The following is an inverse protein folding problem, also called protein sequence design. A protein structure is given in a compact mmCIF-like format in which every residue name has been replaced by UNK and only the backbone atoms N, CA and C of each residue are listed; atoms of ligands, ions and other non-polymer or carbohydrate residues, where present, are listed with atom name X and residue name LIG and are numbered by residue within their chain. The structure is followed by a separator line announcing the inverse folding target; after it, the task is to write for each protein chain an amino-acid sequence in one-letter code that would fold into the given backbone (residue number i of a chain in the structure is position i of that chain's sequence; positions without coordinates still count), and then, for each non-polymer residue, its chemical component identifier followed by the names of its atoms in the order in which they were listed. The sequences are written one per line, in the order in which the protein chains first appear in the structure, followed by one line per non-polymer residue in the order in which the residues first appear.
data_IF_704101706376
#
_entry.id   IF_704101706376
#
_cell.length_a   1.000
_cell.length_b   1.000
_cell.length_c   1.000
_cell.angle_alpha   90.00
_cell.angle_beta   90.00
_cell.angle_gamma   90.00
#
_symmetry.space_group_name_H-M   'P 1'
#
loop_
_entity.id
_entity.type
_entity.pdbx_description
1 polymer ?
#
# COMPACT_ATOMS: atom_id res chain seq x y z
N UNK A 1 -12.24 2.67 12.87
CA UNK A 1 -12.25 2.62 11.41
C UNK A 1 -13.15 1.05 11.12
N UNK A 2 -13.43 0.56 10.18
CA UNK A 2 -14.21 -0.74 9.99
C UNK A 2 -12.94 -1.32 9.22
N UNK A 3 -12.42 -2.52 9.49
CA UNK A 3 -11.67 -3.94 9.02
C UNK A 3 -12.78 -5.40 8.60
N UNK A 4 -12.49 -5.39 7.19
CA UNK A 4 -12.56 -6.00 6.50
C UNK A 4 -12.13 -7.46 6.16
N UNK A 5 -11.96 -8.34 5.97
CA UNK A 5 -10.70 -9.32 5.27
C UNK A 5 -11.61 -9.85 4.29
N UNK A 6 -11.03 -9.42 2.49
CA UNK A 6 -11.60 -9.46 1.23
C UNK A 6 -10.39 -10.55 0.09
N UNK A 7 -10.80 -11.75 -0.49
CA UNK A 7 -10.35 -12.39 -1.11
C UNK A 7 -10.41 -12.00 -2.28
N UNK A 8 -9.47 -11.61 -3.67
CA UNK A 8 -9.21 -11.46 -4.77
C UNK A 8 -8.37 -10.95 -5.59
N UNK A 9 -8.31 -11.01 -6.52
CA UNK A 9 -7.10 -10.43 -7.52
C UNK A 9 -7.51 -8.70 -7.35
N UNK A 10 -5.95 -8.23 -7.30
CA UNK A 10 -5.99 -6.59 -6.89
C UNK A 10 -6.78 -5.85 -8.07
N UNK A 11 -6.49 -6.40 -9.55
CA UNK A 11 -6.93 -5.88 -10.83
C UNK A 11 -8.78 -5.57 -10.44
N UNK A 12 -9.51 -6.29 -10.18
CA UNK A 12 -10.84 -6.50 -10.15
C UNK A 12 -11.27 -5.96 -8.96
N UNK A 13 -10.92 -5.01 -7.97
CA UNK A 13 -11.38 -4.45 -6.74
C UNK A 13 -11.91 -3.14 -7.06
N UNK A 14 -13.15 -3.46 -6.94
CA UNK A 14 -14.24 -2.55 -7.03
C UNK A 14 -14.01 -1.00 -5.62
N UNK A 15 -12.84 -0.79 -5.39
CA UNK A 15 -12.56 0.04 -4.43
C UNK A 15 -12.38 1.34 -5.14
N UNK A 16 -12.21 2.41 -3.97
CA UNK A 16 -11.59 3.71 -4.19
C UNK A 16 -9.78 3.99 -4.25
N UNK A 17 -9.22 3.01 -3.49
CA UNK A 17 -8.17 2.92 -3.81
C UNK A 17 -7.64 1.34 -3.36
N UNK A 18 -6.64 1.06 -3.91
CA UNK A 18 -5.79 -0.37 -4.09
C UNK A 18 -4.43 0.50 -3.24
N UNK A 19 -4.05 -0.65 -2.53
CA UNK A 19 -2.63 -0.39 -1.99
C UNK A 19 -1.69 -1.00 -2.34
N UNK A 20 -0.35 -0.86 -2.58
CA UNK A 20 0.37 -2.16 -3.47
C UNK A 20 1.90 -1.31 -2.93
N UNK A 21 3.10 -2.59 -2.59
CA UNK A 21 4.31 -2.39 -2.43
C UNK A 21 5.15 -2.03 -3.53
N UNK A 22 6.21 -1.37 -3.48
CA UNK A 22 7.25 -0.91 -4.41
C UNK A 22 8.30 -1.02 -4.00
N UNK A 23 9.60 -2.06 -3.71
CA UNK A 23 11.17 -1.89 -3.27
C UNK A 23 11.94 -1.37 -3.79
N UNK A 24 13.17 -0.65 -3.59
CA UNK A 24 14.49 -0.12 -4.09
C UNK A 24 14.70 -0.77 -5.26
N UNK A 25 15.59 0.25 -6.18
CA UNK A 25 15.87 -0.04 -7.35
C UNK A 25 14.30 -0.53 -8.66
N UNK A 26 13.26 0.25 -8.18
CA UNK A 26 12.11 -0.12 -8.64
C UNK A 26 11.42 -0.99 -8.85
N UNK A 27 11.74 -1.68 -8.00
CA UNK A 27 11.17 -3.63 -7.72
C UNK A 27 9.71 -3.81 -7.28
N UNK A 28 8.77 -3.76 -8.44
CA UNK A 28 7.40 -4.39 -8.26
C UNK A 28 7.30 -5.35 -6.88
N UNK A 29 6.60 -5.17 -5.87
CA UNK A 29 6.37 -6.25 -5.05
C UNK A 29 5.11 -7.07 -6.31
N UNK A 30 4.86 -8.46 -5.13
CA UNK A 30 4.00 -9.10 -6.31
C UNK A 30 2.36 -8.77 -6.65
N UNK A 31 1.77 -7.79 -5.52
CA UNK A 31 0.54 -7.22 -5.68
C UNK A 31 0.57 -6.25 -6.76
N UNK A 32 1.66 -5.56 -6.78
CA UNK A 32 2.02 -4.15 -7.86
C UNK A 32 2.28 -4.62 -9.13
N UNK A 33 3.10 -6.39 -9.09
CA UNK A 33 3.19 -6.20 -10.26
C UNK A 33 1.93 -7.21 -11.08
N UNK A 34 1.13 -7.40 -10.64
CA UNK A 34 -0.32 -8.47 -11.33
C UNK A 34 -1.28 -6.88 -11.39
N UNK A 35 -1.25 -5.91 -10.94
CA UNK A 35 -1.56 -4.94 -10.93
C UNK A 35 -0.96 -3.92 -12.82
N UNK A 36 0.80 -4.19 -12.41
CA UNK A 36 1.55 -3.89 -13.96
C UNK A 36 0.95 -4.49 -15.12
N UNK A 37 0.60 -5.61 -15.02
CA UNK A 37 0.54 -6.96 -15.56
C UNK A 37 -0.88 -6.22 -16.58
N UNK A 38 -1.95 -6.43 -15.46
CA UNK A 38 -3.10 -5.80 -16.22
C UNK A 38 -3.17 -4.33 -16.43
N UNK A 39 -2.53 -3.48 -16.31
CA UNK A 39 -2.34 -2.18 -16.51
C UNK A 39 -1.59 -1.92 -17.83
N UNK A 40 -0.98 -3.21 -18.43
CA UNK A 40 -0.18 -2.85 -19.80
C UNK A 40 1.04 -2.50 -19.70
N UNK A 41 1.44 -2.46 -18.22
CA UNK A 41 3.10 -1.81 -17.99
C UNK A 41 2.97 -0.26 -17.82
N UNK A 42 1.77 0.00 -17.53
CA UNK A 42 1.53 1.52 -17.04
C UNK A 42 2.35 2.12 -15.65
N UNK A 43 2.12 1.15 -14.69
CA UNK A 43 2.71 1.31 -13.17
C UNK A 43 4.39 1.12 -13.18
N UNK A 44 4.79 0.54 -14.48
CA UNK A 44 6.36 0.44 -14.42
C UNK A 44 6.83 1.17 -15.74
N UNK A 45 6.44 1.77 -16.48
CA UNK A 45 6.40 3.34 -17.06
C UNK A 45 6.52 4.40 -16.11
N UNK A 46 5.43 4.60 -15.39
CA UNK A 46 6.07 5.64 -13.86
C UNK A 46 7.24 5.54 -13.38
N UNK A 47 6.99 4.06 -12.62
CA UNK A 47 8.25 3.97 -11.65
C UNK A 47 9.60 3.94 -12.42
N UNK A 48 9.95 3.95 -14.02
CA UNK A 48 10.91 3.73 -14.42
C UNK A 48 11.56 5.23 -14.69
N UNK A 49 10.45 6.32 -14.92
CA UNK A 49 10.38 7.82 -15.33
C UNK A 49 11.15 8.47 -14.12
N UNK A 50 10.92 8.04 -12.51
CA UNK A 50 12.05 8.24 -11.54
C UNK A 50 10.95 8.69 -10.68
N UNK A 51 9.34 8.42 -10.71
CA UNK A 51 8.30 9.00 -9.85
C UNK A 51 8.58 8.40 -8.87
N UNK A 52 9.11 7.07 -8.34
CA UNK A 52 9.19 6.33 -7.17
C UNK A 52 10.54 5.59 -7.25
N UNK A 53 11.25 5.95 -6.38
CA UNK A 53 12.47 4.67 -6.61
C UNK A 53 12.25 3.86 -5.64
N UNK A 54 10.80 3.62 -4.34
CA UNK A 54 11.05 2.69 -3.55
C UNK A 54 11.88 2.36 -2.24
N UNK A 55 11.89 4.02 -2.23
CA UNK A 55 12.48 3.86 -0.29
C UNK A 55 11.54 3.56 0.39
N UNK A 56 11.84 3.62 1.19
CA UNK A 56 11.03 3.47 2.97
C UNK A 56 10.24 4.59 3.40
N UNK A 57 8.77 4.47 2.99
CA UNK A 57 7.61 6.09 3.30
C UNK A 57 7.64 6.57 2.00
N UNK A 58 7.93 6.22 0.86
CA UNK A 58 7.78 7.11 -0.29
C UNK A 58 6.10 6.95 -0.67
N UNK A 59 5.58 7.57 -1.18
CA UNK A 59 4.14 7.32 -1.57
C UNK A 59 4.16 7.95 -3.16
N UNK A 60 3.28 7.21 -3.99
CA UNK A 60 3.21 7.46 -5.41
C UNK A 60 1.51 7.03 -5.87
N UNK A 61 0.40 8.13 -5.64
CA UNK A 61 -0.93 7.79 -5.77
C UNK A 61 -1.33 8.34 -7.54
N UNK A 62 -1.39 6.77 -7.85
CA UNK A 62 -1.72 6.79 -9.70
C UNK A 62 -3.67 7.20 -9.56
N UNK A 63 -3.94 7.91 -10.63
CA UNK A 63 -5.51 7.85 -11.01
C UNK A 63 -5.89 7.09 -12.07
N UNK A 64 -6.76 6.78 -12.35
CA UNK A 64 -7.61 6.34 -13.76
C UNK A 64 -6.27 5.30 -14.53
N UNK A 65 -5.99 3.98 -13.66
CA UNK A 65 -5.24 3.42 -14.42
C UNK A 65 -5.95 2.12 -15.62
N UNK A 66 -5.59 2.33 -16.65
CA UNK A 66 -5.72 1.23 -17.59
C UNK A 66 -6.21 -0.14 -16.69
N UNK A 67 -6.95 -1.08 -17.30
CA UNK A 67 -7.28 -2.18 -16.91
C UNK A 67 -7.31 -2.86 -15.64
N UNK A 68 -7.37 -2.00 -14.33
CA UNK A 68 -7.80 -2.19 -12.92
C UNK A 68 -9.57 -1.28 -12.95
N UNK A 69 -9.99 -2.35 -11.96
CA UNK A 69 -11.45 -1.86 -11.62
C UNK A 69 -11.05 -0.85 -10.42
N UNK A 70 -9.89 -0.31 -9.64
CA UNK A 70 -9.94 0.45 -8.60
C UNK A 70 -9.97 1.99 -9.04
N UNK A 71 -10.04 3.06 -8.58
CA UNK A 71 -10.32 4.28 -9.26
C UNK A 71 -8.89 5.08 -8.84
N UNK A 72 -7.73 4.42 -8.05
CA UNK A 72 -6.56 5.13 -7.75
C UNK A 72 -5.71 3.84 -7.24
N UNK A 73 -4.64 4.05 -7.44
CA UNK A 73 -3.27 2.88 -6.58
C UNK A 73 -2.56 3.53 -6.23
N UNK A 74 -2.47 3.68 -4.79
CA UNK A 74 -1.65 4.01 -3.97
C UNK A 74 -0.35 3.18 -3.88
N UNK A 75 0.78 3.74 -4.45
CA UNK A 75 2.15 2.81 -4.46
C UNK A 75 3.10 3.30 -3.30
N UNK A 76 3.10 2.17 -2.53
CA UNK A 76 3.99 2.36 -1.12
C UNK A 76 5.99 2.10 -1.30
N UNK A 77 6.74 3.10 -1.11
CA UNK A 77 7.87 2.43 -0.94
C UNK A 77 8.42 1.07 0.30
N UNK A 78 9.04 0.00 -0.46
CA UNK A 78 9.14 -0.44 1.20
C UNK A 78 10.56 -0.48 1.82
N UNK A 79 11.24 -0.20 0.93
CA UNK A 79 12.75 0.06 1.17
C UNK A 79 13.74 -1.19 0.86
N UNK A 80 14.86 -1.74 0.82
CA UNK A 80 15.58 -2.81 0.45
C UNK A 80 14.63 -4.27 0.57
N UNK A 81 14.18 -5.23 -0.25
CA UNK A 81 13.54 -6.22 -0.08
C UNK A 81 14.47 -6.75 1.24
N UNK A 82 15.27 -7.04 1.20
CA UNK A 82 16.19 -8.22 2.64
C UNK A 82 15.72 -7.50 4.06
N UNK A 83 15.89 -5.93 3.71
CA UNK A 83 16.16 -5.14 5.19
C UNK A 83 14.90 -4.64 5.82
N UNK A 84 13.17 -5.68 5.29
CA UNK A 84 12.24 -4.82 5.83
C UNK A 84 12.14 -5.47 7.34
N UNK A 85 12.63 -4.62 8.37
CA UNK A 85 12.23 -4.81 9.60
C UNK A 85 10.38 -4.43 10.05
N UNK A 86 10.51 -5.10 11.47
CA UNK A 86 8.80 -4.46 11.90
C UNK A 86 8.54 -3.15 12.00
N UNK A 87 9.73 -2.27 12.33
CA UNK A 87 9.30 -0.98 12.61
C UNK A 87 9.69 -0.58 11.25
N UNK A 88 10.21 -0.73 9.96
CA UNK A 88 10.18 -0.01 9.16
C UNK A 88 8.57 -0.68 8.29
N UNK A 89 8.24 -1.72 8.48
CA UNK A 89 6.63 -2.52 8.00
C UNK A 89 5.71 -1.10 8.78
N UNK A 90 5.91 -0.93 10.19
CA UNK A 90 5.13 -0.30 11.14
C UNK A 90 5.07 1.01 10.65
N UNK A 91 5.95 1.85 10.07
CA UNK A 91 6.27 3.17 9.35
C UNK A 91 6.09 3.27 8.00
N UNK A 92 5.75 1.83 6.93
CA UNK A 92 5.29 1.54 5.82
C UNK A 92 3.41 1.85 5.82
N UNK A 93 3.13 1.16 6.87
CA UNK A 93 1.65 0.88 6.98
C UNK A 93 0.73 2.65 7.87
N UNK A 94 1.49 3.15 9.04
CA UNK A 94 1.43 4.16 9.19
C UNK A 94 1.46 5.66 7.69
N UNK A 95 2.58 5.09 7.28
CA UNK A 95 2.38 6.10 5.82
C UNK A 95 1.21 5.95 5.01
N UNK A 96 0.50 4.68 4.81
CA UNK A 96 -0.10 4.50 3.85
C UNK A 96 -1.77 4.85 4.44
N UNK A 97 -1.99 4.56 5.59
CA UNK A 97 -2.84 5.09 6.56
C UNK A 97 -3.50 6.75 6.37
N UNK A 98 -2.18 7.19 6.73
CA UNK A 98 -1.99 8.98 6.17
C UNK A 98 -2.24 9.37 5.35
N UNK A 99 -1.67 8.29 4.69
CA UNK A 99 -1.91 9.26 2.60
C UNK A 99 -3.22 8.99 2.17
N UNK A 100 -3.46 7.82 2.81
CA UNK A 100 -4.91 7.53 1.80
C UNK A 100 -6.11 8.90 2.78
N UNK A 101 -6.02 9.04 3.90
CA UNK A 101 -6.83 9.83 4.82
C UNK A 101 -6.44 11.10 4.56
N UNK A 102 -5.91 11.72 3.87
CA UNK A 102 -4.93 13.06 2.90
C UNK A 102 -5.58 13.26 1.90
N UNK A 103 -5.67 11.90 1.25
CA UNK A 103 -5.73 12.11 -0.07
C UNK A 103 -7.69 11.86 -0.07
N UNK A 104 -8.41 12.11 0.82
CA UNK A 104 -9.78 11.20 1.17
C UNK A 104 -10.35 10.42 0.69
N UNK A 105 -9.63 9.57 0.74
CA UNK A 105 -10.26 7.77 0.20
C UNK A 105 -11.02 7.08 1.39
N UNK A 106 -12.57 7.06 0.99
CA UNK A 106 -13.27 6.64 2.08
C UNK A 106 -13.28 4.69 2.38
N UNK A 107 -12.51 4.19 1.45
CA UNK A 107 -12.40 2.99 1.76
C UNK A 107 -11.20 2.78 0.98
N UNK A 108 -10.51 1.74 1.41
CA UNK A 108 -9.22 1.29 0.60
C UNK A 108 -8.79 -0.60 0.57
N UNK A 109 -8.66 -0.97 -0.69
CA UNK A 109 -8.28 -2.29 -0.10
C UNK A 109 -6.36 -2.61 -0.21
N UNK A 110 -5.81 -3.20 1.13
CA UNK A 110 -5.07 -2.95 1.20
C UNK A 110 -4.18 -4.28 1.25
N UNK A 111 -3.19 -4.07 0.35
CA UNK A 111 -2.19 -5.81 0.48
C UNK A 111 -1.07 -5.21 0.44
N UNK A 112 -0.85 -4.26 1.50
CA UNK A 112 0.59 -4.51 2.30
C UNK A 112 0.63 -6.15 3.07
N UNK A 113 -0.47 -6.48 3.57
CA UNK A 113 -0.22 -8.00 4.40
C UNK A 113 0.65 -8.97 3.54
N UNK A 114 0.62 -8.92 2.35
CA UNK A 114 1.15 -10.05 1.26
C UNK A 114 2.73 -9.34 1.67
N UNK A 115 3.37 -8.18 1.93
CA UNK A 115 4.79 -7.74 1.58
C UNK A 115 5.11 -8.97 2.65
N UNK A 116 6.32 -9.48 2.30
CA UNK A 116 7.35 -10.26 2.61
C UNK A 116 8.04 -9.77 3.98
N UNK A 117 7.90 -10.23 5.10
CA UNK A 117 8.70 -9.84 5.93
C UNK A 117 9.48 -11.08 6.81
N UNK A 118 10.88 -10.83 7.15
CA UNK A 118 11.50 -12.14 7.75
C UNK A 118 10.85 -12.24 9.20
N UNK A 119 10.82 -13.84 9.50
CA UNK A 119 10.35 -14.15 10.74
C UNK A 119 8.52 -13.52 10.95
N UNK A 120 7.89 -13.07 9.92
CA UNK A 120 6.38 -12.79 10.14
C UNK A 120 5.67 -13.24 9.53
N UNK A 121 4.48 -14.02 10.17
CA UNK A 121 3.36 -14.54 9.57
C UNK A 121 2.39 -13.62 9.06
N UNK A 122 1.32 -13.70 8.58
CA UNK A 122 0.51 -13.15 8.17
C UNK A 122 -1.08 -13.07 9.16
N UNK A 123 -0.63 -13.41 9.94
CA UNK A 123 -1.02 -13.28 11.22
C UNK A 123 -0.78 -12.12 11.96
N UNK A 124 0.74 -11.85 12.34
CA UNK A 124 1.47 -10.88 12.86
C UNK A 124 0.79 -9.66 11.75
N UNK A 125 1.10 -9.38 10.64
CA UNK A 125 1.15 -8.73 10.13
C UNK A 125 -0.72 -8.06 9.77
N UNK A 126 -1.66 -8.81 9.77
CA UNK A 126 -2.72 -8.60 9.42
C UNK A 126 -3.12 -7.61 10.89
N UNK A 127 -2.39 -8.13 12.32
CA UNK A 127 -2.60 -7.05 13.49
C UNK A 127 -2.08 -6.43 13.64
N UNK A 128 -0.83 -5.99 13.00
CA UNK A 128 -0.21 -4.85 12.85
C UNK A 128 -0.73 -3.65 11.72
N UNK A 129 -1.24 -4.28 10.72
CA UNK A 129 -2.39 -2.90 10.30
C UNK A 129 -3.25 -2.83 10.52
N UNK A 130 -4.11 -3.25 11.63
CA UNK A 130 -4.75 -2.90 11.96
C UNK A 130 -4.51 -2.05 13.29
N UNK A 131 -4.10 -2.45 14.03
CA UNK A 131 -3.35 -1.41 15.44
C UNK A 131 -2.76 -0.20 14.69
N UNK A 132 -1.99 -0.34 13.92
CA UNK A 132 -1.32 0.82 13.43
C UNK A 132 -2.56 1.91 12.38
N UNK A 133 -3.29 1.41 12.08
CA UNK A 133 -4.03 2.25 11.34
C UNK A 133 -5.25 2.81 12.43
N UNK A 134 -5.65 2.07 13.18
CA UNK A 134 -6.66 2.93 14.51
C UNK A 134 -5.50 4.00 15.26
N UNK A 135 -4.14 3.58 15.62
CA UNK A 135 -3.46 4.46 16.40
C UNK A 135 -2.92 5.78 15.37
N UNK A 136 -2.89 5.70 14.25
CA UNK A 136 -2.25 6.82 12.94
C UNK A 136 -3.35 7.70 13.10
N UNK A 137 -4.77 7.03 13.03
CA UNK A 137 -5.90 8.57 12.86
C UNK A 137 -6.29 8.86 14.11
N UNK A 138 -5.90 8.49 15.29
CA UNK A 138 -6.52 8.95 16.53
C UNK A 138 -6.00 10.68 16.80
N UNK A 139 -7.70 11.03 17.20
CA UNK A 139 -7.46 12.43 17.35
C UNK A 139 -8.21 12.65 18.68
N UNK A 140 -7.63 13.25 19.93
CA UNK A 140 -8.43 14.10 20.74
C UNK A 140 -8.46 15.15 20.56
N UNK A 141 -10.02 15.49 20.39
CA UNK A 141 -10.56 17.02 20.20
C UNK A 141 -11.40 16.94 21.06
N UNK A 142 -11.97 16.38 22.30
CA UNK A 142 -12.49 16.69 23.24
C UNK A 142 -12.16 17.90 24.19
N UNK A 143 -11.34 18.46 24.01
CA UNK A 143 -11.17 19.86 24.52
C UNK A 143 -10.80 21.13 23.43
N UNK A 144 -10.68 20.73 21.89
CA UNK A 144 -10.66 21.57 21.27
C UNK A 144 -11.99 22.32 21.53
#
# INVERSE_FOLDING_TARGET
MEFTIIGGAPDKQRVPCVVAGVFEKRKLAETAAQLDQASHHYISRIIKRGDLDGRCGQTLVLHQIPGTAAERILLIGCGPKNELSDNKYREIVAKAVTTLNDAGVTEAASYLAEIPIPDRGLDWKVRQVVEIAESTLYRFDRLK
#
